data_IF_836858281081
#
_entry.id   IF_836858281081
#
_cell.length_a   1.000
_cell.length_b   1.000
_cell.length_c   1.000
_cell.angle_alpha   90.00
_cell.angle_beta   90.00
_cell.angle_gamma   90.00
#
_symmetry.space_group_name_H-M   'P 1'
#
loop_
_entity.id
_entity.type
_entity.pdbx_description
1 polymer ?
#
# COMPACT_ATOMS: atom_id res chain seq x y z
N UNK A 1 18.39 -4.84 -10.60
CA UNK A 1 17.41 -5.57 -10.30
C UNK A 1 16.44 -4.94 -9.07
N UNK A 2 15.14 -4.82 -9.38
CA UNK A 2 14.29 -4.33 -8.43
C UNK A 2 13.56 -5.44 -7.64
N UNK A 3 13.21 -5.42 -6.56
CA UNK A 3 12.22 -5.66 -5.84
C UNK A 3 10.92 -5.65 -5.55
N UNK A 4 10.06 -6.28 -5.94
CA UNK A 4 8.82 -5.25 -5.68
C UNK A 4 8.02 -6.15 -4.64
N UNK A 5 7.43 -5.77 -3.96
CA UNK A 5 7.06 -5.82 -2.46
C UNK A 5 4.99 -5.43 -2.54
N UNK A 6 4.02 -6.41 -2.81
CA UNK A 6 2.64 -6.40 -2.35
C UNK A 6 1.91 -6.66 -1.36
N UNK A 7 1.47 -5.46 -0.42
CA UNK A 7 0.66 -6.07 0.60
C UNK A 7 -0.60 -6.39 0.25
N UNK A 8 -1.00 -7.33 0.76
CA UNK A 8 -2.67 -7.87 0.67
C UNK A 8 -3.29 -8.09 2.06
N UNK A 9 -4.46 -7.51 1.94
CA UNK A 9 -5.91 -7.50 3.02
C UNK A 9 -6.81 -7.94 2.46
N UNK A 10 -8.11 -7.32 3.06
CA UNK A 10 -9.31 -7.72 2.51
C UNK A 10 -9.60 -6.81 1.20
N UNK A 11 -9.75 -5.91 1.84
CA UNK A 11 -10.67 -4.42 1.40
C UNK A 11 -9.96 -3.34 0.49
N UNK A 12 -8.23 -3.52 0.90
CA UNK A 12 -7.23 -2.76 0.12
C UNK A 12 -7.54 -1.40 0.58
N UNK A 13 -7.77 -0.69 1.92
CA UNK A 13 -8.63 0.48 2.39
C UNK A 13 -7.91 0.91 3.67
N UNK A 14 -7.02 -0.01 4.85
CA UNK A 14 -7.10 -0.07 5.94
C UNK A 14 -5.49 -0.90 6.01
N UNK A 15 -5.49 -1.64 6.17
CA UNK A 15 -4.58 -2.84 6.67
C UNK A 15 -3.13 -2.48 5.65
N UNK A 16 -3.42 -2.87 4.75
CA UNK A 16 -2.83 -2.93 3.32
C UNK A 16 -2.27 -1.26 2.31
N UNK A 17 -3.22 -0.78 2.34
CA UNK A 17 -2.34 0.68 1.79
C UNK A 17 -1.31 1.46 3.35
N UNK A 18 -2.05 1.15 4.67
CA UNK A 18 -0.74 1.70 5.69
C UNK A 18 0.24 0.62 5.27
N UNK A 19 0.63 -0.29 5.19
CA UNK A 19 1.45 -0.89 5.00
C UNK A 19 2.77 -0.96 3.76
N UNK A 20 1.65 -0.16 3.09
CA UNK A 20 2.59 0.11 1.93
C UNK A 20 3.33 1.25 1.93
N UNK A 21 2.72 2.49 2.23
CA UNK A 21 3.10 3.81 2.28
C UNK A 21 3.81 3.69 3.70
N UNK A 22 4.16 2.87 4.45
CA UNK A 22 4.55 2.84 5.27
C UNK A 22 5.99 2.29 5.22
N UNK A 23 6.27 0.84 4.27
CA UNK A 23 7.49 0.91 3.84
C UNK A 23 7.77 1.61 2.81
N UNK A 24 7.22 2.71 2.12
CA UNK A 24 7.81 3.09 0.94
C UNK A 24 8.54 4.48 1.98
N UNK A 25 7.79 4.89 2.75
CA UNK A 25 8.33 6.11 3.93
C UNK A 25 9.80 5.45 4.14
N UNK A 26 9.88 4.25 4.96
CA UNK A 26 11.09 3.63 5.21
C UNK A 26 12.33 3.37 4.51
N UNK A 27 11.51 3.06 2.74
CA UNK A 27 12.19 3.26 2.02
C UNK A 27 13.18 4.45 1.50
N UNK A 28 12.42 5.70 1.33
CA UNK A 28 13.08 6.50 1.16
C UNK A 28 14.01 6.97 2.61
N UNK A 29 13.84 6.73 3.65
CA UNK A 29 14.66 7.35 4.21
C UNK A 29 15.77 6.45 4.47
N UNK A 30 16.33 5.20 3.89
CA UNK A 30 17.25 4.30 3.65
C UNK A 30 17.73 4.40 2.14
N UNK A 31 17.08 5.45 1.51
CA UNK A 31 17.68 5.36 -0.14
C UNK A 31 17.64 4.50 -0.80
N UNK A 32 16.63 3.53 -0.69
CA UNK A 32 16.30 2.47 -1.45
C UNK A 32 15.28 2.34 -2.56
N UNK A 33 14.72 3.47 -2.64
CA UNK A 33 13.77 3.66 -3.77
C UNK A 33 14.07 3.45 -5.19
N UNK A 34 15.62 3.59 -5.79
CA UNK A 34 16.05 2.47 -7.00
C UNK A 34 15.69 0.94 -6.78
N UNK A 35 15.65 0.59 -5.63
CA UNK A 35 15.87 -0.84 -5.76
C UNK A 35 14.44 -1.81 -5.21
N UNK A 36 13.64 -0.97 -4.66
CA UNK A 36 12.54 -1.71 -3.79
C UNK A 36 11.09 -0.53 -4.22
N UNK A 37 10.20 -1.31 -5.06
CA UNK A 37 8.89 -0.66 -5.61
C UNK A 37 7.64 -1.41 -4.64
N UNK A 38 7.05 -0.17 -4.09
CA UNK A 38 5.61 -1.16 -3.33
C UNK A 38 4.24 -0.84 -3.71
N UNK A 39 3.52 -1.91 -3.88
CA UNK A 39 2.10 -1.88 -3.81
C UNK A 39 1.00 -2.18 -2.92
N UNK A 40 0.20 -2.57 -2.86
CA UNK A 40 -1.31 -2.93 -2.20
C UNK A 40 -2.53 -3.04 -2.67
N UNK A 41 -3.18 -4.51 -2.54
CA UNK A 41 -4.29 -4.80 -2.84
C UNK A 41 -5.12 -5.31 -1.98
N UNK A 42 -6.20 -6.27 -2.34
CA UNK A 42 -7.61 -6.29 -1.51
C UNK A 42 -7.81 -7.74 -2.19
N UNK A 43 -8.49 -8.91 -1.38
CA UNK A 43 -8.88 -9.94 -1.88
C UNK A 43 -10.43 -9.89 -2.46
N UNK A 44 -11.19 -8.57 -2.12
CA UNK A 44 -12.42 -8.61 -2.53
C UNK A 44 -12.29 -7.01 -3.22
N UNK A 45 -13.53 -7.23 -3.85
CA UNK A 45 -13.78 -6.18 -5.00
C UNK A 45 -14.40 -4.74 -4.05
N UNK A 46 -15.03 -4.80 -3.29
CA UNK A 46 -16.03 -4.02 -2.46
C UNK A 46 -15.80 -2.66 -2.55
N UNK A 47 -14.05 -2.37 -2.52
CA UNK A 47 -13.79 -1.22 -2.34
C UNK A 47 -13.01 -0.62 -3.33
N UNK A 48 -13.11 -1.21 -4.29
CA UNK A 48 -12.22 -1.09 -5.48
C UNK A 48 -12.45 0.68 -6.37
N UNK A 49 -11.48 1.46 -5.89
CA UNK A 49 -10.91 3.01 -6.33
C UNK A 49 -11.76 3.69 -4.94
N UNK A 50 -11.82 3.35 -4.20
CA UNK A 50 -11.84 3.95 -2.94
C UNK A 50 -10.74 4.53 -2.04
N UNK A 51 -10.75 5.67 -1.52
CA UNK A 51 -9.18 6.18 -0.60
C UNK A 51 -9.05 5.40 0.24
N UNK A 52 -8.05 5.46 0.94
CA UNK A 52 -7.62 4.46 2.12
C UNK A 52 -8.70 5.44 3.16
N UNK A 53 -9.26 4.63 4.18
CA UNK A 53 -9.77 4.41 5.22
C UNK A 53 -9.06 5.91 5.99
N UNK A 54 -10.19 7.17 6.08
CA UNK A 54 -9.44 8.12 7.04
C UNK A 54 -9.31 8.26 8.34
N UNK A 55 -10.09 6.89 8.94
CA UNK A 55 -9.58 6.52 10.65
C UNK A 55 -7.98 6.53 10.60
N UNK A 56 -7.72 5.38 9.35
CA UNK A 56 -6.26 5.58 9.27
C UNK A 56 -5.41 5.89 8.69
N UNK A 57 -5.83 7.16 8.22
CA UNK A 57 -5.54 7.95 7.48
C UNK A 57 -4.94 8.91 8.30
N UNK A 58 -6.04 9.37 9.96
CA UNK A 58 -5.66 10.41 10.69
C UNK A 58 -4.56 9.85 11.77
N UNK A 59 -4.62 8.31 11.57
CA UNK A 59 -3.34 7.81 12.72
C UNK A 59 -2.38 7.35 12.19
N UNK A 60 -2.15 7.58 10.67
CA UNK A 60 -0.78 7.68 10.02
C UNK A 60 -0.55 8.99 10.18
N UNK A 61 -1.23 10.14 9.70
CA UNK A 61 -0.48 11.61 9.92
C UNK A 61 0.03 11.89 11.24
N UNK A 62 -0.58 11.11 12.46
CA UNK A 62 -0.12 11.15 13.77
C UNK A 62 1.42 11.24 13.54
N UNK A 63 1.85 9.76 12.51
CA UNK A 63 3.17 9.51 12.48
C UNK A 63 3.95 10.68 11.56
N UNK A 64 3.27 11.69 10.84
CA UNK A 64 3.95 11.80 9.43
C UNK A 64 3.66 11.33 8.47
N UNK A 65 3.24 10.52 8.30
CA UNK A 65 2.92 9.37 7.17
C UNK A 65 1.59 9.61 6.41
N UNK A 66 1.63 10.31 5.55
CA UNK A 66 0.67 10.37 4.36
C UNK A 66 0.41 9.55 4.06
N UNK A 67 -1.07 8.80 3.78
CA UNK A 67 -1.11 7.20 3.23
C UNK A 67 -1.98 8.30 1.96
N UNK A 68 -1.70 7.35 0.73
CA UNK A 68 -1.86 7.28 -0.59
C UNK A 68 -2.22 6.91 -1.39
N UNK A 69 -2.71 6.68 -2.89
CA UNK A 69 -3.34 5.51 -3.18
C UNK A 69 -4.82 5.23 -3.25
N UNK A 70 -5.44 4.34 -3.94
CA UNK A 70 -6.44 3.95 -4.18
C UNK A 70 -7.11 2.27 -4.26
N UNK A 71 -7.61 1.89 -3.42
CA UNK A 71 -7.97 0.66 -3.00
C UNK A 71 -8.06 -0.26 -4.68
N UNK A 72 -7.28 -1.45 -4.96
CA UNK A 72 -7.41 -1.90 -6.18
C UNK A 72 -7.64 -3.48 -5.63
N UNK A 73 -8.41 -4.38 -6.46
CA UNK A 73 -8.30 -6.05 -6.34
C UNK A 73 -7.07 -6.83 -6.68
N UNK A 74 -7.12 -7.98 -5.59
CA UNK A 74 -5.97 -8.56 -5.78
C UNK A 74 -6.22 -9.79 -7.37
N UNK A 75 -5.07 -9.46 -8.36
CA UNK A 75 -5.53 -10.55 -9.77
C UNK A 75 -4.11 -11.04 -10.03
N UNK A 76 -4.81 -12.60 -10.41
CA UNK A 76 -3.61 -13.35 -10.61
C UNK A 76 -2.16 -13.09 -11.34
N UNK A 77 -2.54 -11.95 -11.96
CA UNK A 77 -1.68 -11.39 -12.75
C UNK A 77 -0.43 -10.77 -11.46
N UNK A 78 -0.76 -10.71 -10.45
CA UNK A 78 0.24 -10.05 -9.42
C UNK A 78 1.04 -10.77 -8.96
N UNK A 79 0.82 -12.35 -9.25
CA UNK A 79 1.95 -13.47 -8.95
C UNK A 79 2.68 -13.31 -9.82
N UNK A 80 2.60 -12.78 -10.92
CA UNK A 80 3.50 -13.05 -11.85
C UNK A 80 4.63 -11.97 -12.02
N UNK A 81 4.67 -10.46 -11.70
CA UNK A 81 5.12 -9.69 -11.45
C UNK A 81 6.12 -8.92 -10.71
#
# INVERSE_FOLDING_TARGET
>A
MVYRLLFVCLGNICRSPSAENIMSHLIHQRKLQDQIQCDSAGTSSYHVGAKPDSRMQSAALKQGITLLGRSRQFTPGDFEQ
#
